data_IF_984904913137
#
_entry.id   IF_984904913137
#
_cell.length_a   1.000
_cell.length_b   1.000
_cell.length_c   1.000
_cell.angle_alpha   90.00
_cell.angle_beta   90.00
_cell.angle_gamma   90.00
#
_symmetry.space_group_name_H-M   'P 1'
#
loop_
_entity.id
_entity.type
_entity.pdbx_description
1 polymer ?
#
# COMPACT_ATOMS: atom_id res chain seq x y z
N UNK A 1 -11.31 -39.45 -7.80
CA UNK A 1 -12.37 -39.27 -6.90
C UNK A 1 -13.25 -39.62 -7.55
N UNK A 2 -14.67 -40.82 -7.28
CA UNK A 2 -15.63 -41.02 -7.96
C UNK A 2 -16.76 -40.23 -6.94
N UNK A 3 -17.33 -39.40 -7.23
CA UNK A 3 -18.48 -38.57 -6.44
C UNK A 3 -20.28 -38.66 -7.00
N UNK A 4 -20.88 -39.20 -6.22
CA UNK A 4 -22.30 -39.28 -7.23
C UNK A 4 -23.03 -38.39 -6.32
N UNK A 5 -23.55 -37.53 -7.19
CA UNK A 5 -24.44 -36.34 -6.76
C UNK A 5 -25.62 -36.35 -7.09
N UNK A 6 -26.68 -37.14 -6.46
CA UNK A 6 -27.70 -37.47 -6.95
C UNK A 6 -28.97 -35.86 -7.45
N UNK A 7 -29.54 -36.16 -8.50
CA UNK A 7 -30.23 -35.18 -9.32
C UNK A 7 -31.00 -35.67 -9.37
N UNK A 8 -32.49 -35.03 -8.63
CA UNK A 8 -33.98 -35.30 -9.10
C UNK A 8 -34.35 -34.33 -10.31
N UNK A 9 -35.14 -34.38 -11.33
CA UNK A 9 -35.61 -33.25 -12.17
C UNK A 9 -37.12 -33.03 -11.16
N UNK A 10 -37.33 -31.28 -10.86
CA UNK A 10 -38.79 -31.27 -10.29
C UNK A 10 -39.77 -30.83 -11.09
N UNK A 11 -39.59 -30.82 -12.68
CA UNK A 11 -40.00 -30.47 -14.04
C UNK A 11 -39.62 -31.32 -14.80
N UNK A 12 -40.60 -31.99 -16.05
CA UNK A 12 -40.27 -32.89 -16.99
C UNK A 12 -39.45 -31.72 -17.91
N UNK A 13 -39.28 -30.76 -18.39
CA UNK A 13 -38.56 -29.98 -19.07
C UNK A 13 -36.93 -29.58 -18.46
N UNK A 14 -36.57 -30.21 -17.04
CA UNK A 14 -35.54 -29.78 -16.51
C UNK A 14 -34.54 -30.68 -17.37
N UNK A 15 -33.10 -29.94 -17.64
CA UNK A 15 -32.13 -30.76 -18.44
C UNK A 15 -31.11 -30.96 -17.09
N UNK A 16 -30.33 -32.55 -16.95
CA UNK A 16 -29.17 -32.91 -16.27
C UNK A 16 -28.25 -32.21 -16.77
N UNK A 17 -27.40 -32.06 -15.57
CA UNK A 17 -25.98 -31.16 -15.44
C UNK A 17 -25.50 -31.91 -16.60
N UNK A 18 -24.26 -31.16 -17.59
CA UNK A 18 -23.92 -32.04 -18.26
C UNK A 18 -22.50 -31.82 -18.51
N UNK A 19 -21.16 -32.25 -18.39
CA UNK A 19 -19.92 -31.51 -18.89
C UNK A 19 -19.51 -31.60 -20.61
N UNK A 20 -19.46 -30.27 -20.64
CA UNK A 20 -18.91 -30.44 -22.33
C UNK A 20 -17.90 -31.51 -22.99
N UNK A 21 -16.89 -31.18 -22.10
CA UNK A 21 -15.78 -31.97 -22.58
C UNK A 21 -14.73 -33.03 -21.79
N UNK A 22 -14.12 -33.92 -21.67
CA UNK A 22 -13.42 -34.52 -20.70
C UNK A 22 -12.57 -33.76 -20.11
N UNK A 23 -12.34 -33.93 -18.94
CA UNK A 23 -12.17 -33.32 -17.71
C UNK A 23 -11.84 -31.61 -17.40
N UNK A 24 -13.38 -31.20 -17.91
CA UNK A 24 -14.05 -30.25 -17.72
C UNK A 24 -14.56 -30.24 -16.16
N UNK A 25 -13.99 -29.04 -15.24
CA UNK A 25 -14.54 -28.93 -13.87
C UNK A 25 -16.21 -28.86 -13.57
N UNK A 26 -16.74 -28.23 -14.57
CA UNK A 26 -18.11 -27.61 -14.81
C UNK A 26 -18.91 -28.44 -14.99
N UNK A 27 -20.17 -28.38 -14.67
CA UNK A 27 -21.38 -29.13 -16.01
C UNK A 27 -22.57 -28.25 -15.94
N UNK A 28 -22.92 -28.09 -17.45
CA UNK A 28 -24.08 -26.76 -18.01
C UNK A 28 -25.17 -26.72 -16.81
N UNK A 29 -25.83 -26.06 -16.44
CA UNK A 29 -26.90 -25.74 -15.54
C UNK A 29 -27.52 -24.75 -16.55
N UNK A 30 -28.68 -25.24 -17.30
CA UNK A 30 -29.95 -24.42 -17.91
C UNK A 30 -31.24 -23.91 -17.17
N UNK A 31 -31.85 -23.25 -18.08
CA UNK A 31 -32.72 -22.33 -17.53
C UNK A 31 -34.47 -23.03 -17.79
N UNK A 32 -35.44 -23.07 -17.32
CA UNK A 32 -36.66 -23.72 -17.71
C UNK A 32 -37.81 -22.47 -17.48
N UNK A 33 -37.23 -21.54 -17.42
CA UNK A 33 -38.34 -20.14 -17.93
C UNK A 33 -37.65 -19.52 -18.97
N UNK A 34 -38.46 -18.56 -20.29
CA UNK A 34 -38.02 -17.07 -20.74
C UNK A 34 -38.33 -16.55 -19.72
N UNK A 35 -36.88 -15.08 -19.90
CA UNK A 35 -37.62 -13.73 -19.38
C UNK A 35 -36.04 -12.99 -19.91
N UNK A 36 -36.37 -11.88 -19.92
CA UNK A 36 -35.70 -10.60 -20.11
C UNK A 36 -34.66 -10.47 -18.65
N UNK A 37 -33.11 -9.99 -18.97
CA UNK A 37 -32.84 -9.14 -17.36
C UNK A 37 -32.69 -7.85 -18.37
N UNK A 38 -33.28 -7.15 -17.69
CA UNK A 38 -32.40 -5.56 -17.78
C UNK A 38 -31.36 -5.08 -17.51
N UNK A 39 -30.45 -4.32 -17.77
CA UNK A 39 -29.56 -3.53 -17.29
C UNK A 39 -29.75 -2.90 -15.74
N UNK A 40 -28.85 -3.41 -14.85
CA UNK A 40 -28.86 -3.58 -13.31
C UNK A 40 -29.99 -4.68 -12.71
N UNK A 41 -30.46 -5.21 -13.59
CA UNK A 41 -31.44 -6.32 -12.90
C UNK A 41 -31.11 -7.62 -12.75
N UNK A 42 -31.82 -8.16 -11.82
CA UNK A 42 -30.91 -9.29 -11.28
C UNK A 42 -32.35 -10.39 -10.61
N UNK A 43 -32.24 -11.68 -11.15
CA UNK A 43 -33.29 -12.94 -11.02
C UNK A 43 -32.97 -13.61 -10.21
N UNK A 44 -33.23 -14.93 -9.79
CA UNK A 44 -33.40 -16.16 -9.57
C UNK A 44 -34.30 -17.17 -10.43
N UNK A 45 -33.39 -17.54 -11.67
CA UNK A 45 -33.70 -18.10 -12.57
C UNK A 45 -33.84 -19.46 -11.97
N UNK A 46 -34.66 -20.31 -12.46
CA UNK A 46 -35.21 -22.04 -12.21
C UNK A 46 -34.28 -22.90 -13.27
N UNK A 47 -33.30 -23.88 -12.53
CA UNK A 47 -33.21 -25.39 -13.01
C UNK A 47 -34.44 -26.13 -13.54
N UNK A 48 -35.29 -26.35 -12.51
CA UNK A 48 -36.10 -26.97 -12.35
C UNK A 48 -35.52 -28.57 -12.08
N UNK A 49 -34.37 -28.07 -11.37
CA UNK A 49 -33.33 -29.69 -10.39
C UNK A 49 -34.00 -29.11 -9.17
N UNK A 50 -33.29 -30.29 -8.00
CA UNK A 50 -32.68 -30.59 -6.53
C UNK A 50 -31.77 -31.67 -6.79
N UNK A 51 -30.72 -31.39 -5.74
CA UNK A 51 -29.86 -32.24 -5.24
C UNK A 51 -30.09 -33.01 -3.88
N UNK A 52 -28.71 -33.85 -4.09
CA UNK A 52 -28.39 -34.89 -2.89
C UNK A 52 -27.07 -34.51 -3.11
N UNK A 53 -26.46 -33.87 -2.63
CA UNK A 53 -25.03 -33.86 -2.24
C UNK A 53 -24.29 -34.61 -1.07
N UNK A 54 -23.62 -35.25 -1.49
CA UNK A 54 -22.60 -36.42 -0.50
C UNK A 54 -21.79 -35.30 0.59
N UNK A 55 -21.78 -36.13 1.48
CA UNK A 55 -21.38 -35.77 3.01
C UNK A 55 -19.56 -35.70 2.73
N UNK A 56 -19.44 -34.34 2.89
CA UNK A 56 -17.73 -33.33 2.63
C UNK A 56 -17.72 -33.13 1.39
N UNK A 57 -18.70 -32.89 0.47
CA UNK A 57 -18.82 -32.33 -0.61
C UNK A 57 -19.93 -30.39 -0.40
N UNK A 58 -19.53 -30.07 -1.32
CA UNK A 58 -20.61 -28.95 -1.70
C UNK A 58 -20.91 -29.08 -3.64
N UNK A 59 -22.01 -28.49 -4.06
CA UNK A 59 -22.11 -28.18 -5.31
C UNK A 59 -21.75 -26.20 -5.53
N UNK A 60 -20.97 -25.96 -6.40
CA UNK A 60 -20.64 -24.41 -6.79
C UNK A 60 -21.42 -24.01 -7.94
N UNK A 61 -22.44 -22.67 -7.78
CA UNK A 61 -22.72 -22.40 -9.26
C UNK A 61 -22.16 -21.26 -9.14
N UNK A 62 -21.20 -21.46 -10.27
CA UNK A 62 -20.30 -20.43 -11.15
C UNK A 62 -20.63 -19.67 -12.24
N UNK A 63 -20.15 -18.36 -12.87
CA UNK A 63 -20.51 -17.96 -14.04
C UNK A 63 -19.79 -18.89 -14.93
N UNK A 64 -20.20 -18.60 -16.33
CA UNK A 64 -20.19 -18.78 -17.85
C UNK A 64 -19.28 -17.53 -18.13
N UNK A 65 -17.56 -17.57 -18.58
CA UNK A 65 -17.10 -16.74 -19.41
C UNK A 65 -17.43 -16.06 -20.73
N UNK A 66 -18.45 -16.53 -21.23
CA UNK A 66 -19.00 -16.19 -22.35
C UNK A 66 -20.26 -15.42 -22.25
N UNK A 67 -20.52 -15.71 -21.19
CA UNK A 67 -21.89 -14.73 -20.75
C UNK A 67 -21.60 -13.13 -20.36
N UNK A 68 -20.43 -13.14 -18.88
CA UNK A 68 -19.90 -12.40 -18.59
C UNK A 68 -19.24 -11.31 -19.56
N UNK A 69 -18.24 -11.91 -20.41
CA UNK A 69 -17.88 -11.24 -21.19
C UNK A 69 -18.52 -10.43 -22.29
N UNK A 70 -19.31 -11.47 -22.83
CA UNK A 70 -19.49 -10.50 -24.35
C UNK A 70 -21.28 -9.87 -23.94
N UNK A 71 -22.15 -10.32 -22.83
CA UNK A 71 -23.35 -9.64 -22.78
C UNK A 71 -23.58 -8.77 -20.92
N UNK A 72 -22.21 -9.22 -20.73
CA UNK A 72 -21.90 -8.31 -18.89
C UNK A 72 -22.87 -9.32 -17.95
N UNK A 73 -22.92 -10.31 -18.17
CA UNK A 73 -24.36 -11.71 -17.07
C UNK A 73 -23.29 -12.52 -16.38
N UNK A 74 -23.61 -12.14 -15.30
CA UNK A 74 -23.20 -12.94 -14.48
C UNK A 74 -23.97 -13.70 -13.36
N UNK A 75 -23.39 -14.77 -12.37
CA UNK A 75 -24.17 -15.42 -11.60
C UNK A 75 -23.46 -14.35 -10.15
N UNK A 76 -24.79 -13.43 -9.98
CA UNK A 76 -24.14 -12.74 -8.49
C UNK A 76 -23.67 -12.86 -7.47
N UNK A 77 -24.37 -13.86 -7.02
CA UNK A 77 -23.78 -14.54 -5.55
C UNK A 77 -22.83 -15.52 -5.81
N UNK A 78 -21.94 -15.57 -7.16
CA UNK A 78 -21.08 -16.57 -7.27
C UNK A 78 -19.73 -16.36 -6.24
N UNK A 79 -18.79 -18.28 -5.86
CA UNK A 79 -19.76 -18.83 -6.60
C UNK A 79 -21.28 -19.05 -5.57
N UNK A 80 -21.85 -19.57 -6.23
CA UNK A 80 -23.69 -19.49 -5.13
C UNK A 80 -23.42 -21.40 -4.98
N UNK A 81 -23.30 -21.54 -3.76
CA UNK A 81 -23.06 -22.94 -2.62
C UNK A 81 -24.56 -23.30 -2.32
N UNK A 82 -24.30 -24.91 -2.63
CA UNK A 82 -25.65 -25.71 -2.33
C UNK A 82 -24.89 -26.56 -1.41
N UNK A 83 -25.18 -26.32 -0.14
CA UNK A 83 -24.79 -27.22 1.09
C UNK A 83 -25.38 -28.79 0.63
N UNK A 84 -24.72 -29.53 1.76
CA UNK A 84 -25.20 -30.87 1.60
C UNK A 84 -26.78 -31.40 2.21
N UNK A 85 -27.48 -30.08 3.13
CA UNK A 85 -28.22 -30.21 3.44
C UNK A 85 -29.66 -29.55 2.62
N UNK A 86 -29.13 -28.85 1.78
CA UNK A 86 -30.37 -28.37 0.78
C UNK A 86 -30.95 -29.17 -0.16
N UNK A 87 -31.96 -29.07 0.01
CA UNK A 87 -32.90 -30.42 -1.30
C UNK A 87 -33.86 -29.19 -2.06
N UNK A 88 -34.15 -28.17 -1.58
CA UNK A 88 -34.46 -27.13 -2.16
C UNK A 88 -34.33 -27.08 -4.03
N UNK A 89 -35.11 -26.64 -4.47
CA UNK A 89 -35.17 -25.98 -6.44
C UNK A 89 -33.61 -25.24 -6.27
N UNK A 90 -32.45 -25.89 -7.16
CA UNK A 90 -31.79 -25.02 -7.56
C UNK A 90 -31.60 -24.09 -8.44
N UNK A 91 -31.78 -22.34 -8.11
CA UNK A 91 -32.00 -21.17 -8.89
C UNK A 91 -30.38 -20.92 -9.05
N UNK A 92 -30.22 -20.22 -10.39
CA UNK A 92 -29.36 -19.37 -10.59
C UNK A 92 -29.63 -18.21 -10.29
N UNK A 93 -28.81 -16.99 -9.55
CA UNK A 93 -29.24 -15.85 -9.45
C UNK A 93 -28.13 -14.95 -10.38
N UNK A 94 -29.00 -14.47 -11.66
CA UNK A 94 -27.91 -13.80 -12.48
C UNK A 94 -28.52 -12.43 -12.37
N UNK A 95 -27.41 -11.20 -12.81
CA UNK A 95 -27.36 -9.80 -12.86
C UNK A 95 -26.84 -10.04 -14.43
N UNK A 96 -27.37 -8.92 -14.98
CA UNK A 96 -27.42 -8.39 -15.88
C UNK A 96 -26.76 -6.73 -15.66
N UNK A 97 -24.67 -6.76 -15.63
CA UNK A 97 -24.01 -5.58 -15.63
C UNK A 97 -23.80 -5.23 -17.03
N UNK A 98 -24.54 -5.54 -18.09
CA UNK A 98 -24.32 -4.85 -19.41
C UNK A 98 -25.16 -4.04 -19.81
N UNK A 99 -24.58 -3.16 -20.83
CA UNK A 99 -25.29 -2.23 -21.18
C UNK A 99 -26.91 -2.30 -22.07
N UNK A 100 -27.03 -3.75 -22.28
CA UNK A 100 -28.34 -3.92 -22.85
C UNK A 100 -28.99 -5.35 -22.74
N UNK A 101 -30.40 -5.07 -22.61
CA UNK A 101 -31.37 -5.89 -22.39
C UNK A 101 -30.91 -7.41 -22.86
N UNK A 102 -30.77 -8.45 -21.48
CA UNK A 102 -30.24 -10.02 -21.94
C UNK A 102 -31.47 -11.00 -21.75
N UNK A 103 -32.15 -11.08 -23.43
CA UNK A 103 -33.12 -12.47 -23.26
C UNK A 103 -32.51 -13.79 -22.45
N UNK A 104 -32.60 -14.12 -21.96
CA UNK A 104 -32.65 -15.97 -21.17
C UNK A 104 -33.62 -16.32 -21.70
N UNK A 105 -33.63 -17.72 -22.68
CA UNK A 105 -34.69 -18.81 -22.98
C UNK A 105 -34.36 -20.06 -22.11
N UNK A 106 -35.90 -20.51 -22.41
CA UNK A 106 -35.84 -22.18 -22.00
C UNK A 106 -35.25 -22.85 -22.53
N UNK A 107 -34.53 -23.76 -22.09
CA UNK A 107 -33.06 -24.67 -22.26
C UNK A 107 -32.08 -24.01 -22.45
N UNK A 108 -31.62 -22.93 -22.63
CA UNK A 108 -30.28 -21.70 -22.29
C UNK A 108 -29.61 -22.35 -21.10
N UNK A 109 -27.80 -22.67 -21.52
CA UNK A 109 -27.34 -22.43 -20.86
C UNK A 109 -27.42 -21.43 -20.02
N UNK A 110 -27.16 -21.09 -18.60
CA UNK A 110 -26.99 -19.74 -17.80
C UNK A 110 -25.86 -19.76 -17.17
N UNK A 111 -25.65 -21.10 -16.60
CA UNK A 111 -24.69 -21.34 -15.56
C UNK A 111 -24.10 -22.77 -15.54
N UNK A 112 -22.44 -22.90 -15.06
CA UNK A 112 -22.10 -24.28 -14.76
C UNK A 112 -21.84 -24.56 -12.96
N UNK A 113 -22.32 -25.72 -12.68
CA UNK A 113 -21.95 -26.04 -11.85
C UNK A 113 -20.53 -26.93 -11.54
N UNK A 114 -19.87 -26.65 -9.99
CA UNK A 114 -18.49 -27.45 -9.94
C UNK A 114 -18.88 -28.27 -8.82
N UNK A 115 -18.82 -29.02 -8.37
CA UNK A 115 -18.42 -30.22 -7.27
C UNK A 115 -16.86 -29.98 -6.38
N UNK A 116 -17.49 -29.68 -5.37
CA UNK A 116 -16.04 -29.29 -4.46
C UNK A 116 -16.10 -29.72 -3.19
N UNK A 117 -14.63 -30.35 -2.55
CA UNK A 117 -14.45 -30.74 -1.21
C UNK A 117 -14.80 -29.42 -0.25
N UNK A 118 -15.53 -30.06 1.07
CA UNK A 118 -15.90 -29.30 1.82
C UNK A 118 -14.13 -29.26 2.88
N UNK A 119 -13.47 -28.26 3.66
CA UNK A 119 -13.05 -28.43 4.90
C UNK A 119 -13.77 -28.14 5.82
N UNK A 120 -13.59 -28.37 6.77
CA UNK A 120 -14.03 -28.04 7.84
C UNK A 120 -13.19 -27.62 8.86
N UNK A 121 -12.86 -26.48 9.54
CA UNK A 121 -12.77 -26.10 10.46
C UNK A 121 -13.02 -25.99 11.76
N UNK A 122 -12.02 -25.92 12.81
CA UNK A 122 -12.56 -25.76 14.28
C UNK A 122 -12.33 -24.42 14.55
N UNK A 123 -13.03 -23.31 15.22
CA UNK A 123 -12.91 -22.07 14.96
C UNK A 123 -12.48 -21.95 16.84
N UNK A 124 -10.97 -21.25 17.02
CA UNK A 124 -10.97 -21.00 18.10
C UNK A 124 -10.73 -19.98 18.53
N UNK A 125 -11.10 -18.65 19.64
CA UNK A 125 -11.16 -17.58 19.77
C UNK A 125 -9.36 -17.38 20.73
N UNK A 126 -8.66 -16.49 20.42
CA UNK A 126 -7.34 -16.08 20.76
C UNK A 126 -7.76 -14.74 21.37
N UNK A 127 -6.44 -14.31 22.34
CA UNK A 127 -6.41 -12.67 22.49
C UNK A 127 -5.61 -11.96 21.14
N UNK A 128 -4.54 -12.95 20.85
CA UNK A 128 -4.02 -12.13 20.23
C UNK A 128 -3.93 -12.92 18.51
N UNK A 129 -3.20 -12.38 17.46
CA UNK A 129 -2.58 -13.39 16.02
C UNK A 129 -1.30 -13.20 16.23
N UNK A 130 -0.72 -13.93 15.49
CA UNK A 130 0.43 -14.22 14.84
C UNK A 130 1.04 -13.13 13.93
N UNK A 131 1.64 -12.44 14.21
CA UNK A 131 2.13 -11.16 13.06
C UNK A 131 2.89 -12.01 11.61
N UNK A 132 2.58 -11.30 10.58
CA UNK A 132 2.76 -11.61 9.21
C UNK A 132 3.21 -10.64 8.15
N UNK A 133 3.90 -10.90 7.35
CA UNK A 133 4.21 -9.48 6.45
C UNK A 133 3.42 -9.07 6.15
N UNK A 134 1.85 -9.67 5.39
CA UNK A 134 0.79 -9.11 5.48
C UNK A 134 0.25 -8.18 6.53
N UNK A 135 0.02 -8.91 7.47
CA UNK A 135 -0.68 -8.13 9.27
C UNK A 135 -2.27 -7.83 8.76
N UNK A 136 -3.11 -6.86 9.02
CA UNK A 136 -4.27 -6.13 9.04
C UNK A 136 -4.41 -5.51 7.43
N UNK A 137 -3.76 -5.68 6.30
CA UNK A 137 -4.07 -5.14 5.08
C UNK A 137 -4.98 -6.21 4.28
N UNK A 138 -6.48 -5.29 4.76
CA UNK A 138 -7.81 -5.66 4.28
C UNK A 138 -7.54 -6.10 3.09
N UNK A 139 -8.68 -6.35 2.32
CA UNK A 139 -9.39 -7.22 0.24
C UNK A 139 -8.46 -6.24 -0.50
N UNK A 140 -7.80 -6.19 -1.44
CA UNK A 140 -7.80 -5.39 -2.51
C UNK A 140 -6.25 -4.83 -2.60
N UNK A 141 -5.21 -5.35 -1.70
CA UNK A 141 -3.99 -4.99 -1.37
C UNK A 141 -2.60 -5.13 -2.26
N UNK A 142 -3.34 -5.65 -3.62
CA UNK A 142 -2.53 -5.45 -5.12
C UNK A 142 -2.87 -4.49 -6.05
N UNK A 143 -3.81 -3.82 -5.78
CA UNK A 143 -4.37 -2.98 -7.00
C UNK A 143 -4.90 -1.82 -6.53
N UNK A 144 -5.12 -0.50 -6.60
CA UNK A 144 -5.34 0.51 -6.65
C UNK A 144 -5.19 1.43 -5.49
N UNK A 145 -3.98 1.44 -4.65
CA UNK A 145 -3.58 2.10 -3.55
C UNK A 145 -2.70 3.62 -4.32
N UNK A 146 -3.47 4.97 -4.49
CA UNK A 146 -2.74 5.50 -4.91
C UNK A 146 -1.65 5.67 -4.51
N UNK A 147 -0.75 5.30 -5.33
CA UNK A 147 1.03 4.74 -4.76
C UNK A 147 1.76 6.26 -4.47
N UNK A 148 1.47 6.21 -2.65
CA UNK A 148 2.16 7.21 -1.88
C UNK A 148 3.78 7.51 -2.12
N UNK A 149 4.13 7.96 -3.22
CA UNK A 149 4.78 8.86 -3.54
C UNK A 149 5.54 10.13 -2.97
N UNK A 150 6.43 9.45 -1.82
CA UNK A 150 7.41 10.19 -1.01
C UNK A 150 8.49 10.15 -0.92
N UNK A 151 8.68 11.30 -1.54
CA UNK A 151 10.39 11.70 -1.54
C UNK A 151 10.86 12.25 -0.34
N UNK A 152 12.64 11.30 0.17
CA UNK A 152 13.00 11.85 0.71
C UNK A 152 13.64 13.19 0.62
N UNK A 153 14.12 14.37 1.36
CA UNK A 153 14.42 15.24 1.13
C UNK A 153 15.83 15.47 2.27
N UNK A 154 16.43 15.33 2.14
CA UNK A 154 17.82 15.39 2.79
C UNK A 154 18.68 16.77 3.02
N UNK A 155 18.67 16.98 4.18
CA UNK A 155 19.32 18.65 4.16
C UNK A 155 20.80 18.68 4.34
N UNK A 156 21.77 18.58 3.86
CA UNK A 156 23.18 18.87 3.64
C UNK A 156 23.72 20.35 3.37
N UNK A 157 23.12 21.28 3.86
CA UNK A 157 23.76 22.51 3.06
C UNK A 157 24.28 23.28 3.83
N UNK A 158 24.61 22.99 5.19
CA UNK A 158 24.93 23.35 6.17
C UNK A 158 26.71 23.91 6.73
N UNK A 159 27.08 24.73 6.84
CA UNK A 159 28.31 25.21 6.75
C UNK A 159 29.13 24.38 8.30
N UNK A 160 28.62 24.33 9.48
CA UNK A 160 29.25 23.86 11.11
C UNK A 160 29.94 24.28 11.21
N UNK A 161 29.51 25.47 11.53
CA UNK A 161 30.50 26.72 11.79
C UNK A 161 31.11 26.55 13.65
N UNK A 162 30.28 25.09 14.29
CA UNK A 162 30.61 25.05 15.57
C UNK A 162 31.67 23.91 15.90
N UNK A 163 31.71 23.68 14.65
CA UNK A 163 32.68 21.86 14.57
C UNK A 163 34.35 22.48 14.47
N UNK A 164 34.56 23.95 14.26
CA UNK A 164 35.71 24.14 13.18
C UNK A 164 36.13 24.02 11.96
N UNK A 165 37.24 24.13 11.66
CA UNK A 165 37.78 23.94 10.00
C UNK A 165 36.99 23.35 9.59
N UNK A 166 37.07 21.86 9.79
CA UNK A 166 36.28 20.87 9.00
C UNK A 166 34.83 20.59 9.26
N UNK A 167 34.13 20.36 8.12
CA UNK A 167 32.91 20.38 7.73
C UNK A 167 32.32 18.92 8.66
N UNK A 168 31.74 18.86 9.60
CA UNK A 168 30.82 17.60 10.72
C UNK A 168 30.52 16.50 9.27
N UNK A 169 29.68 16.98 8.13
CA UNK A 169 29.45 15.66 7.57
C UNK A 169 30.41 15.03 6.72
N UNK A 170 31.36 15.44 6.74
CA UNK A 170 32.69 14.42 6.09
C UNK A 170 33.74 14.19 7.41
N UNK A 171 33.55 14.27 8.56
CA UNK A 171 33.98 13.25 9.56
C UNK A 171 33.39 11.81 9.35
N UNK A 172 34.41 10.83 9.37
CA UNK A 172 34.37 9.63 9.28
C UNK A 172 34.23 8.55 10.42
N UNK A 173 32.80 7.62 10.50
CA UNK A 173 32.70 6.96 11.66
C UNK A 173 32.80 5.47 10.66
N UNK A 174 33.65 4.71 11.22
CA UNK A 174 34.10 3.15 10.33
C UNK A 174 34.23 3.61 8.71
N UNK A 175 34.97 4.23 8.56
CA UNK A 175 35.55 4.25 6.92
C UNK A 175 34.21 5.30 6.42
N UNK A 176 33.41 5.18 6.69
CA UNK A 176 31.93 6.29 5.95
C UNK A 176 32.00 7.61 6.87
N UNK A 177 32.04 8.75 6.06
CA UNK A 177 31.37 10.08 5.87
C UNK A 177 30.25 9.75 6.79
N UNK A 178 29.76 10.84 7.69
CA UNK A 178 28.39 10.98 8.48
C UNK A 178 27.50 10.94 7.23
N UNK A 179 27.42 12.15 6.28
CA UNK A 179 27.05 12.13 4.56
C UNK A 179 26.62 11.03 4.34
N UNK A 180 27.68 9.72 3.81
CA UNK A 180 27.15 8.64 3.32
C UNK A 180 26.43 7.81 4.61
N UNK A 181 26.60 7.53 5.62
CA UNK A 181 25.62 7.09 6.49
C UNK A 181 24.00 7.57 6.56
N UNK A 182 24.17 8.77 6.75
CA UNK A 182 22.59 9.28 6.78
C UNK A 182 22.09 9.02 4.87
N UNK A 183 22.46 9.13 3.64
CA UNK A 183 22.18 8.47 2.78
C UNK A 183 21.98 6.99 2.46
N UNK A 184 23.04 6.27 3.07
CA UNK A 184 22.64 5.12 2.67
C UNK A 184 21.54 4.88 3.65
N UNK A 185 21.29 5.25 4.67
CA UNK A 185 19.97 4.88 5.65
C UNK A 185 18.74 5.16 5.09
N UNK A 186 18.85 6.39 4.07
CA UNK A 186 17.52 6.65 3.44
C UNK A 186 17.48 5.94 2.57
N UNK A 187 17.99 5.35 1.27
CA UNK A 187 18.20 4.49 0.61
C UNK A 187 17.97 3.03 0.94
N UNK A 188 17.98 2.68 2.06
CA UNK A 188 18.07 1.45 2.58
C UNK A 188 16.00 1.25 3.03
N UNK A 189 15.31 2.48 2.90
CA UNK A 189 14.12 2.77 3.11
C UNK A 189 13.09 2.57 2.00
N UNK A 190 11.79 2.73 2.21
CA UNK A 190 10.93 2.66 1.29
C UNK A 190 10.17 4.05 0.63
N UNK A 191 11.21 4.80 0.77
CA UNK A 191 11.03 5.94 0.26
C UNK A 191 11.22 5.66 -1.37
N UNK A 192 10.08 6.52 -2.02
CA UNK A 192 10.24 6.41 -3.76
C UNK A 192 11.09 7.22 -4.42
N UNK A 193 11.92 8.42 -4.06
CA UNK A 193 12.74 9.10 -4.52
C UNK A 193 13.90 9.83 -3.31
N UNK A 194 14.82 10.33 -3.58
CA UNK A 194 16.21 10.86 -3.00
C UNK A 194 16.58 11.55 -3.31
N UNK A 195 16.87 12.86 -2.50
CA UNK A 195 17.51 14.08 -2.93
C UNK A 195 18.13 14.78 -1.84
N UNK A 196 19.07 15.12 -2.02
CA UNK A 196 20.37 15.59 -1.30
C UNK A 196 20.57 17.52 -1.33
N UNK A 197 20.17 17.93 -0.68
CA UNK A 197 20.32 19.52 -0.99
C UNK A 197 21.96 19.21 -0.18
N UNK A 198 22.82 20.64 -1.16
CA UNK A 198 24.05 20.81 -0.86
C UNK A 198 24.31 21.95 -0.66
N UNK A 199 25.30 22.66 -0.24
CA UNK A 199 25.78 24.25 -0.18
C UNK A 199 26.96 24.46 -0.19
N UNK A 200 27.25 25.07 1.01
CA UNK A 200 29.07 25.63 1.31
C UNK A 200 29.65 24.58 0.35
N UNK A 201 29.97 22.71 0.65
CA UNK A 201 30.60 22.19 0.40
C UNK A 201 29.94 21.16 -0.57
N UNK A 202 29.67 21.80 -2.00
CA UNK A 202 29.00 21.10 -2.93
C UNK A 202 29.93 20.25 -3.77
N UNK A 203 31.34 20.61 -3.87
CA UNK A 203 31.96 19.44 -4.45
C UNK A 203 32.40 18.88 -3.73
N UNK A 204 32.62 18.45 -2.79
CA UNK A 204 33.03 17.02 -1.64
C UNK A 204 31.89 16.73 -1.56
N UNK A 205 30.63 16.97 -1.30
CA UNK A 205 29.28 15.94 -1.38
C UNK A 205 29.33 15.40 -2.66
N UNK A 206 29.25 16.35 -3.66
CA UNK A 206 28.86 15.50 -5.30
C UNK A 206 30.32 14.48 -5.13
N UNK A 207 31.52 14.82 -4.82
CA UNK A 207 32.16 13.58 -5.30
C UNK A 207 31.98 12.21 -4.40
N UNK A 208 30.99 12.49 -2.63
CA UNK A 208 31.14 11.40 -1.78
C UNK A 208 29.74 11.14 -2.68
N UNK A 209 28.69 11.80 -2.96
CA UNK A 209 27.36 11.33 -3.45
C UNK A 209 27.30 10.07 -4.81
N UNK A 210 28.70 10.42 -5.25
CA UNK A 210 28.61 10.06 -7.34
C UNK A 210 28.09 8.56 -7.28
N UNK A 211 28.25 7.96 -6.36
CA UNK A 211 27.91 6.17 -6.25
C UNK A 211 26.84 6.00 -5.67
N UNK A 212 26.15 6.40 -5.32
CA UNK A 212 24.88 6.82 -4.90
C UNK A 212 24.04 7.19 -5.33
N UNK A 213 22.49 6.34 -5.72
CA UNK A 213 20.92 6.30 -6.58
C UNK A 213 20.41 7.66 -5.68
N UNK A 214 20.85 9.25 -5.72
CA UNK A 214 20.26 10.51 -5.27
C UNK A 214 20.73 11.43 -6.36
N UNK A 215 19.91 12.32 -6.46
CA UNK A 215 19.29 13.49 -6.84
C UNK A 215 20.33 14.55 -5.85
N UNK A 216 21.40 14.51 -6.00
CA UNK A 216 22.21 16.27 -5.63
C UNK A 216 21.28 17.73 -6.16
N UNK A 217 20.85 17.88 -5.42
CA UNK A 217 20.59 19.62 -5.75
C UNK A 217 22.02 20.44 -4.56
N UNK A 218 21.77 21.78 -5.67
CA UNK A 218 22.89 22.34 -5.12
C UNK A 218 21.61 23.88 -5.00
N UNK A 219 21.59 24.24 -3.71
CA UNK A 219 21.44 25.67 -3.18
C UNK A 219 22.14 26.49 -3.20
N UNK A 220 22.39 27.01 -4.38
CA UNK A 220 23.14 28.43 -4.39
C UNK A 220 23.11 29.59 -3.40
N UNK A 221 21.84 29.77 -2.74
CA UNK A 221 21.73 30.85 -1.84
C UNK A 221 21.74 30.08 -0.24
N UNK A 222 22.70 29.10 0.19
CA UNK A 222 22.57 28.53 1.31
C UNK A 222 23.65 29.31 2.31
N UNK A 223 24.03 30.49 2.13
CA UNK A 223 23.87 31.39 3.37
C UNK A 223 23.01 32.87 3.71
N UNK A 224 22.11 32.09 2.82
CA UNK A 224 20.61 33.35 3.35
C UNK A 224 19.48 32.42 4.48
N UNK A 225 20.72 31.01 5.61
CA UNK A 225 19.73 30.31 6.03
C UNK A 225 18.80 29.40 5.89
N UNK A 226 18.26 28.04 6.46
CA UNK A 226 17.63 26.82 6.48
C UNK A 226 16.85 27.09 5.33
N UNK A 227 15.73 27.81 5.66
CA UNK A 227 14.89 27.92 4.38
C UNK A 227 15.26 27.88 2.98
N UNK A 228 16.20 28.66 2.29
CA UNK A 228 16.90 28.48 1.17
C UNK A 228 16.71 27.28 0.44
N UNK A 229 17.60 26.08 1.39
CA UNK A 229 17.92 25.04 1.48
C UNK A 229 16.75 24.25 1.24
N UNK A 230 15.77 24.02 2.19
CA UNK A 230 14.03 23.96 2.13
C UNK A 230 13.65 24.09 0.48
N UNK A 231 13.44 25.38 0.32
CA UNK A 231 12.72 25.83 -0.67
C UNK A 231 13.70 25.05 -2.06
N UNK A 232 15.57 25.33 -2.67
CA UNK A 232 15.73 24.54 -3.70
C UNK A 232 15.30 23.15 -3.67
N UNK A 233 15.14 22.57 -2.36
CA UNK A 233 14.85 20.83 -2.21
C UNK A 233 13.11 20.90 -2.62
N UNK A 234 12.40 21.73 -2.56
CA UNK A 234 10.79 21.24 -2.70
C UNK A 234 10.76 22.13 -4.24
N UNK A 235 11.58 22.86 -5.28
CA UNK A 235 11.84 22.92 -5.85
C UNK A 235 11.79 21.91 -6.72
N UNK A 236 12.61 21.01 -7.02
CA UNK A 236 13.09 20.18 -7.13
C UNK A 236 12.42 18.81 -7.24
N UNK A 237 11.45 18.53 -6.70
CA UNK A 237 10.72 17.58 -5.89
C UNK A 237 9.74 17.04 -7.82
N UNK A 238 9.86 15.46 -7.53
CA UNK A 238 9.06 15.12 -8.61
C UNK A 238 7.69 15.08 -8.74
N UNK A 239 7.17 16.06 -9.94
CA UNK A 239 5.62 16.06 -10.00
C UNK A 239 5.07 15.13 -9.34
N UNK A 240 5.20 14.01 -9.41
CA UNK A 240 4.15 12.90 -8.71
C UNK A 240 4.37 12.68 -7.62
N UNK A 241 5.15 13.59 -6.43
CA UNK A 241 5.56 13.26 -5.23
C UNK A 241 3.87 13.74 -4.44
N UNK A 242 3.67 13.00 -3.79
CA UNK A 242 2.52 12.90 -2.84
C UNK A 242 2.99 13.83 -1.36
N UNK A 243 4.16 13.45 -1.11
CA UNK A 243 4.85 13.82 0.15
C UNK A 243 6.10 13.89 0.09
N UNK A 244 6.60 14.97 1.20
CA UNK A 244 8.18 14.71 1.52
C UNK A 244 8.61 14.90 2.94
N UNK A 245 9.69 14.00 3.14
CA UNK A 245 9.93 13.07 4.21
C UNK A 245 11.44 14.24 4.33
N UNK A 246 10.91 15.26 5.00
CA UNK A 246 12.64 16.14 5.79
C UNK A 246 13.38 15.29 6.28
N UNK A 247 14.45 15.47 6.36
CA UNK A 247 15.52 15.00 6.93
C UNK A 247 16.52 15.32 6.85
N UNK A 248 17.49 15.54 8.37
CA UNK A 248 18.98 16.20 8.62
C UNK A 248 19.92 15.14 8.00
N UNK A 249 21.32 16.26 7.78
CA UNK A 249 22.38 15.27 6.99
C UNK A 249 22.71 14.39 8.26
N UNK A 250 23.06 15.16 9.68
CA UNK A 250 23.90 15.14 10.65
C UNK A 250 23.49 14.63 12.09
N UNK A 251 22.21 13.32 11.17
CA UNK A 251 21.41 12.33 12.24
C UNK A 251 21.42 11.09 11.71
N UNK A 252 23.17 10.56 11.66
CA UNK A 252 23.50 9.84 10.82
C UNK A 252 23.29 7.76 11.32
N UNK A 253 22.59 7.71 12.39
CA UNK A 253 21.70 6.76 13.27
C UNK A 253 20.06 6.74 13.00
N UNK A 254 19.91 7.34 12.54
CA UNK A 254 18.29 7.20 11.96
C UNK A 254 18.29 5.58 11.06
N UNK A 255 17.51 5.04 11.60
CA UNK A 255 17.36 3.20 10.82
C UNK A 255 16.50 3.37 9.81
N UNK A 256 16.94 2.53 8.54
CA UNK A 256 15.63 2.29 7.53
C UNK A 256 14.29 1.93 8.35
N UNK A 257 14.27 1.34 9.51
CA UNK A 257 13.20 0.98 9.69
C UNK A 257 12.20 1.80 10.37
N UNK A 258 13.24 2.68 11.59
CA UNK A 258 12.25 4.21 11.75
C UNK A 258 11.90 4.91 10.24
N UNK A 259 12.53 5.30 9.72
CA UNK A 259 11.80 5.40 8.06
C UNK A 259 10.99 5.22 7.02
N UNK A 260 10.87 3.77 7.42
CA UNK A 260 9.73 3.42 7.13
C UNK A 260 8.42 3.44 7.83
N UNK A 261 8.48 3.23 9.10
CA UNK A 261 7.34 4.02 9.72
C UNK A 261 6.79 5.52 9.57
N UNK A 262 7.53 6.20 9.11
CA UNK A 262 7.03 7.32 8.67
C UNK A 262 5.88 7.08 7.56
N UNK A 263 6.47 6.61 6.52
CA UNK A 263 6.16 6.03 4.93
C UNK A 263 4.80 5.37 5.06
N UNK A 264 4.91 4.63 5.69
CA UNK A 264 3.57 3.66 6.47
C UNK A 264 2.58 4.47 6.71
N UNK A 265 3.14 5.07 8.14
CA UNK A 265 2.04 6.14 8.78
C UNK A 265 1.60 7.33 8.16
N UNK A 266 2.58 7.77 6.71
CA UNK A 266 1.73 8.54 6.14
C UNK A 266 0.93 8.41 5.21
N UNK A 267 1.42 6.76 4.33
CA UNK A 267 0.44 5.83 3.60
C UNK A 267 -0.95 6.06 4.08
N UNK A 268 -1.34 5.65 5.67
CA UNK A 268 -2.42 4.87 6.17
C UNK A 268 -2.89 6.74 6.19
N UNK A 269 -2.50 7.89 6.41
CA UNK A 269 -2.74 9.05 6.96
C UNK A 269 -2.35 10.35 5.84
N UNK A 270 -2.76 10.11 4.45
CA UNK A 270 -2.34 10.49 3.59
C UNK A 270 -2.42 12.21 3.23
N UNK A 271 -3.02 12.64 4.24
CA UNK A 271 -3.58 13.96 4.54
C UNK A 271 -3.03 14.59 6.26
N UNK A 272 -2.24 13.91 6.71
CA UNK A 272 -1.59 14.60 7.91
C UNK A 272 -0.35 14.77 8.11
N UNK A 273 0.45 15.64 8.76
CA UNK A 273 1.81 15.83 9.07
C UNK A 273 2.43 14.39 9.50
N UNK A 274 3.51 13.89 9.46
CA UNK A 274 4.09 12.73 10.05
C UNK A 274 4.70 13.54 10.80
N UNK A 275 5.22 13.43 12.02
CA UNK A 275 6.69 13.97 13.11
C UNK A 275 7.46 13.40 13.58
N UNK A 276 8.70 13.22 13.72
CA UNK A 276 9.35 12.83 15.11
C UNK A 276 9.31 13.62 15.87
N UNK A 277 8.96 12.68 17.33
CA UNK A 277 8.97 13.23 18.90
C UNK A 277 10.00 12.67 19.57
N UNK A 278 10.67 13.45 20.40
CA UNK A 278 11.79 13.09 21.59
C UNK A 278 11.53 13.55 22.23
N UNK A 279 11.24 13.22 23.69
CA UNK A 279 11.22 13.37 25.24
C UNK A 279 9.76 14.73 24.61
N UNK A 280 10.03 16.10 25.06
CA UNK A 280 9.40 17.26 24.90
C UNK A 280 8.77 18.02 23.20
N UNK A 281 10.19 17.20 22.57
CA UNK A 281 10.33 18.12 21.29
C UNK A 281 9.75 17.04 20.22
N UNK A 282 9.39 17.86 19.38
CA UNK A 282 8.65 17.44 18.08
C UNK A 282 9.19 18.46 17.10
N UNK A 283 10.07 17.47 16.11
CA UNK A 283 10.36 17.85 14.89
C UNK A 283 11.22 16.84 13.95
N UNK A 284 12.01 16.84 13.61
CA UNK A 284 13.09 16.43 12.39
C UNK A 284 12.89 14.95 13.13
N UNK A 285 12.57 13.43 12.07
CA UNK A 285 12.39 13.47 10.44
C UNK A 285 10.85 14.06 10.75
N UNK A 286 10.06 14.87 9.60
CA UNK A 286 9.14 15.54 9.82
C UNK A 286 8.66 14.65 8.00
N UNK A 287 7.73 14.56 7.96
CA UNK A 287 6.79 14.14 6.62
C UNK A 287 5.50 15.24 6.09
N UNK A 288 5.82 16.10 5.18
CA UNK A 288 4.82 17.00 4.96
C UNK A 288 3.96 16.27 3.28
N UNK A 289 2.66 15.95 3.85
CA UNK A 289 1.71 16.27 2.46
C UNK A 289 1.67 17.08 1.39
N UNK A 290 1.99 16.77 0.06
CA UNK A 290 1.76 17.81 -0.85
C UNK A 290 0.90 19.10 -0.51
N UNK A 291 0.07 19.02 -0.11
CA UNK A 291 -1.11 20.14 0.42
C UNK A 291 -0.30 21.50 0.68
N UNK A 292 1.02 20.91 1.90
CA UNK A 292 1.79 22.04 2.44
C UNK A 292 2.92 22.51 1.84
N UNK A 293 3.38 22.56 0.72
CA UNK A 293 4.52 22.36 -0.10
C UNK A 293 4.77 24.13 -0.52
N UNK A 294 3.24 24.69 -0.88
CA UNK A 294 2.97 25.97 -1.16
C UNK A 294 3.46 26.95 0.11
N UNK A 295 2.71 26.21 1.24
CA UNK A 295 3.09 27.06 2.50
C UNK A 295 4.61 26.72 2.81
N UNK A 296 5.05 25.63 2.71
CA UNK A 296 6.57 25.72 2.92
C UNK A 296 7.30 26.32 1.91
N UNK A 297 7.00 26.33 0.49
CA UNK A 297 8.03 27.78 -0.07
C UNK A 297 7.85 29.05 0.61
N UNK A 298 7.20 29.37 1.43
CA UNK A 298 6.73 30.98 1.63
C UNK A 298 7.72 31.14 3.16
N UNK A 299 7.94 30.29 3.93
CA UNK A 299 8.93 30.33 4.92
C UNK A 299 9.92 31.34 5.12
N UNK A 300 10.48 31.83 5.93
CA UNK A 300 11.80 32.96 5.72
C UNK A 300 12.74 32.45 7.19
N UNK A 301 13.88 32.80 6.73
CA UNK A 301 14.72 32.99 7.90
C UNK A 301 15.31 31.24 8.32
N UNK A 302 15.48 31.44 9.28
CA UNK A 302 16.11 30.11 9.66
C UNK A 302 15.41 28.90 10.54
N UNK A 303 14.15 29.21 10.73
CA UNK A 303 13.26 27.88 11.77
C UNK A 303 12.92 26.78 10.66
N UNK A 304 13.04 26.76 9.49
CA UNK A 304 12.87 25.90 8.72
C UNK A 304 11.37 25.02 8.56
N UNK A 305 11.35 23.76 8.28
CA UNK A 305 9.99 23.19 8.35
C UNK A 305 9.13 23.49 9.42
N UNK A 306 9.73 23.70 10.66
CA UNK A 306 9.38 23.81 12.45
C UNK A 306 8.04 24.94 12.17
N UNK A 307 7.98 26.61 11.66
CA UNK A 307 7.05 27.06 12.20
C UNK A 307 5.60 26.35 11.10
N UNK A 308 5.64 25.74 10.26
CA UNK A 308 4.74 25.62 9.89
C UNK A 308 4.06 24.08 10.25
N UNK A 309 5.24 22.68 10.84
CA UNK A 309 5.07 22.11 11.61
C UNK A 309 3.93 22.57 13.09
N UNK A 310 4.42 23.84 13.37
CA UNK A 310 4.11 24.68 14.57
C UNK A 310 2.72 25.26 14.67
N UNK A 311 2.15 25.22 13.71
CA UNK A 311 0.90 25.92 13.02
C UNK A 311 -0.15 25.01 12.52
N UNK A 312 0.19 24.05 12.89
CA UNK A 312 -0.74 22.39 11.91
C UNK A 312 -0.73 21.56 13.17
N UNK A 313 -0.46 21.92 14.40
CA UNK A 313 -0.04 20.70 15.36
C UNK A 313 -1.40 19.97 15.45
N UNK A 314 -2.68 20.45 15.50
CA UNK A 314 -3.80 19.91 15.14
C UNK A 314 -4.04 18.50 14.14
N UNK A 315 -3.07 18.82 12.92
CA UNK A 315 -2.94 17.73 12.03
C UNK A 315 -1.46 16.77 12.00
N UNK A 316 -0.92 16.95 12.95
CA UNK A 316 0.20 16.36 13.37
C UNK A 316 0.20 14.81 13.92
N UNK A 317 0.57 13.36 13.33
CA UNK A 317 0.82 12.56 13.59
C UNK A 317 1.98 12.06 14.29
N UNK A 318 2.37 11.94 15.65
CA UNK A 318 4.00 11.98 16.44
C UNK A 318 4.15 10.39 16.18
N UNK A 319 5.28 10.75 16.17
CA UNK A 319 6.33 8.76 15.93
C UNK A 319 7.48 9.01 16.95
N UNK A 320 7.42 8.62 18.02
CA UNK A 320 8.30 8.26 19.50
C UNK A 320 9.73 7.69 18.30
N UNK A 321 11.07 8.60 18.85
CA UNK A 321 11.75 7.96 17.90
C UNK A 321 12.63 7.49 19.24
N UNK A 322 13.44 6.12 19.01
CA UNK A 322 14.64 5.90 19.33
C UNK A 322 15.51 6.70 20.01
N UNK A 323 16.18 6.94 21.32
CA UNK A 323 17.17 7.38 22.18
C UNK A 323 18.26 8.05 21.08
N UNK A 324 18.83 6.74 20.89
CA UNK A 324 20.08 6.47 20.04
C UNK A 324 19.95 6.55 18.71
N UNK A 325 18.86 7.09 17.79
CA UNK A 325 18.88 7.46 16.55
C UNK A 325 18.97 8.62 16.83
N UNK A 326 18.52 9.96 17.37
CA UNK A 326 18.30 11.26 17.08
C UNK A 326 19.72 11.96 17.73
N UNK A 327 20.55 11.40 17.99
CA UNK A 327 21.87 12.02 18.09
C UNK A 327 22.48 12.67 17.21
N UNK A 328 21.76 14.37 16.95
CA UNK A 328 22.96 15.30 15.72
C UNK A 328 24.82 15.33 16.25
N UNK A 329 25.18 15.66 15.60
CA UNK A 329 26.90 15.62 15.87
C UNK A 329 26.77 16.67 15.56
N UNK A 330 26.58 18.17 16.82
CA UNK A 330 26.65 19.62 16.97
C UNK A 330 28.13 19.77 17.69
N UNK A 331 28.95 18.84 18.35
CA UNK A 331 30.12 19.08 19.21
C UNK A 331 31.03 17.72 18.88
N UNK A 332 32.13 17.93 19.05
CA UNK A 332 33.38 16.42 19.36
C UNK A 332 32.86 15.49 20.21
N UNK A 333 32.18 16.05 21.16
CA UNK A 333 31.48 14.91 22.46
C UNK A 333 30.26 14.41 22.18
N UNK A 334 29.75 14.70 20.63
CA UNK A 334 28.97 14.23 20.20
C UNK A 334 29.02 13.34 19.25
N UNK A 335 30.13 13.59 18.12
CA UNK A 335 30.50 12.69 17.21
C UNK A 335 31.49 11.93 17.99
N UNK A 336 32.33 11.42 19.55
CA UNK A 336 32.81 10.48 20.22
C UNK A 336 31.36 9.27 20.66
N UNK A 337 30.01 10.05 21.37
CA UNK A 337 29.28 9.16 21.53
C UNK A 337 28.99 8.36 20.56
N UNK A 338 28.74 8.88 19.17
CA UNK A 338 27.78 8.51 17.84
C UNK A 338 29.18 7.20 17.35
N UNK A 339 30.53 7.10 17.67
CA UNK A 339 30.94 6.54 17.48
C UNK A 339 31.16 5.20 17.86
N UNK A 340 30.90 5.24 19.43
CA UNK A 340 30.17 4.07 20.17
C UNK A 340 29.02 3.48 20.16
N UNK A 341 28.31 4.08 19.56
CA UNK A 341 26.82 3.57 19.22
C UNK A 341 26.53 2.78 17.97
N UNK A 342 27.27 3.18 16.75
CA UNK A 342 27.51 2.56 15.73
C UNK A 342 28.61 1.79 15.17
N UNK A 343 28.89 1.07 16.77
CA UNK A 343 29.87 -0.46 16.94
C UNK A 343 29.44 -1.44 16.23
#
# INVERSE_FOLDING_TARGET
>A
MNCVVKIKKLYPQAQLPQYAHEGDSGADLFSIIDCVLEPGQRKAIPTGLAAEVPRGFELQVRPKSGLALNYGVTVLNTPGTIDFGYRGEIKVILINLGSKPYPVQAGQKIAQLVVAPVAYADFQQVEELSETDRGSGGFGSTGLQAKCYVAALVLAAGTSSRMGSANKLFLKIKNKTILSHSVENVLASRVSHIMVVVGANRKTAEIELANFKVQVVFNKNYKQGMSTSLKAGLMALPGEATGVLILLADQPNLQPGTINRFVETFTRNPEKIIAGKYQNMVGNPVLFPKKYFSELLQIEGDVGARSVLQKHLNEVITLELPEDEILDIDTPDDFEKLTHIIN
#
